data_IF_974028981803
#
_entry.id   IF_974028981803
#
_cell.length_a   1.000
_cell.length_b   1.000
_cell.length_c   1.000
_cell.angle_alpha   90.00
_cell.angle_beta   90.00
_cell.angle_gamma   90.00
#
_symmetry.space_group_name_H-M   'P 1'
#
loop_
_entity.id
_entity.type
_entity.pdbx_description
1 polymer ?
#
# COMPACT_ATOMS: atom_id res chain seq x y z
N UNK A 1 -21.28 0.85 8.72
CA UNK A 1 -21.41 1.99 8.91
C UNK A 1 -20.31 2.75 8.33
N UNK A 2 -19.44 2.51 7.53
CA UNK A 2 -17.94 3.38 6.73
C UNK A 2 -18.41 3.26 5.44
N UNK A 3 -19.24 4.07 4.62
CA UNK A 3 -19.29 4.25 3.66
C UNK A 3 -19.28 6.10 3.50
N UNK A 4 -18.91 6.29 4.52
CA UNK A 4 -19.49 7.91 4.49
C UNK A 4 -17.80 8.66 4.52
N UNK A 5 -16.42 8.10 4.28
CA UNK A 5 -15.10 9.06 4.10
C UNK A 5 -14.88 9.10 3.40
N UNK A 6 -15.55 8.67 2.26
CA UNK A 6 -14.70 9.10 0.45
C UNK A 6 -14.96 10.52 0.26
N UNK A 7 -16.19 11.15 0.70
CA UNK A 7 -16.78 12.55 0.21
C UNK A 7 -16.36 13.44 0.95
N UNK A 8 -15.12 13.27 1.62
CA UNK A 8 -14.74 14.65 2.08
C UNK A 8 -13.60 14.98 1.97
N UNK A 9 -12.75 14.46 1.03
CA UNK A 9 -11.85 15.00 0.57
C UNK A 9 -12.30 15.99 -0.86
N UNK A 10 -12.91 15.54 -1.14
CA UNK A 10 -13.50 16.36 -2.83
C UNK A 10 -14.22 17.61 -1.71
N UNK A 11 -14.50 18.06 -0.80
CA UNK A 11 -15.32 19.13 -0.59
C UNK A 11 -14.05 20.37 0.11
N UNK A 12 -12.91 19.88 0.84
CA UNK A 12 -12.16 20.52 0.96
C UNK A 12 -10.99 21.72 0.07
N UNK A 13 -11.47 21.48 -1.66
CA UNK A 13 -10.90 21.75 -2.38
C UNK A 13 -11.51 22.93 -3.18
N UNK A 14 -13.05 23.11 -2.78
CA UNK A 14 -13.73 24.11 -3.14
C UNK A 14 -13.85 25.57 -2.07
N UNK A 15 -12.93 26.00 -1.27
CA UNK A 15 -13.06 27.28 -0.46
C UNK A 15 -12.08 28.05 -0.78
N UNK A 16 -11.26 27.93 -2.39
CA UNK A 16 -10.44 29.23 -2.47
C UNK A 16 -11.07 29.41 -3.92
N UNK A 17 -11.96 30.33 -4.27
CA UNK A 17 -12.37 30.82 -5.36
C UNK A 17 -12.90 32.24 -4.87
N UNK A 18 -11.74 33.03 -5.90
CA UNK A 18 -12.49 34.14 -6.40
C UNK A 18 -11.07 35.05 -7.58
N UNK A 19 -10.87 34.10 -7.88
CA UNK A 19 -9.82 34.18 -9.56
C UNK A 19 -9.87 33.39 -10.37
N UNK A 20 -10.86 33.32 -11.25
CA UNK A 20 -11.06 32.19 -12.35
C UNK A 20 -10.66 32.56 -13.36
N UNK A 21 -8.82 32.47 -13.20
CA UNK A 21 -8.49 31.68 -14.06
C UNK A 21 -8.12 30.93 -14.48
N UNK A 22 -7.53 29.87 -15.88
CA UNK A 22 -7.88 28.85 -16.24
C UNK A 22 -7.33 27.98 -15.60
N UNK A 23 -7.53 26.88 -14.57
CA UNK A 23 -7.04 26.49 -13.58
C UNK A 23 -7.15 24.86 -14.47
N UNK A 24 -6.19 24.92 -14.95
CA UNK A 24 -5.29 23.41 -15.19
C UNK A 24 -5.11 22.80 -14.08
N UNK A 25 -5.57 21.38 -13.91
CA UNK A 25 -4.57 20.73 -13.07
C UNK A 25 -3.64 20.47 -13.78
N UNK A 26 -2.68 19.87 -13.18
CA UNK A 26 -1.00 19.26 -13.09
C UNK A 26 -1.37 17.96 -14.05
N UNK A 27 -0.41 18.41 -15.07
CA UNK A 27 -0.21 16.99 -15.90
C UNK A 27 0.55 16.36 -15.19
N UNK A 28 0.01 14.59 -15.51
CA UNK A 28 1.19 13.53 -14.29
C UNK A 28 2.63 14.33 -14.40
N UNK A 29 3.65 14.97 -15.53
CA UNK A 29 5.22 14.79 -15.67
C UNK A 29 4.96 16.06 -14.70
N UNK A 30 4.04 17.37 -14.71
CA UNK A 30 4.23 18.31 -13.64
C UNK A 30 4.42 17.75 -12.21
N UNK A 31 3.45 17.32 -12.05
CA UNK A 31 3.40 16.31 -10.76
C UNK A 31 4.59 15.70 -10.14
N UNK A 32 4.78 14.89 -11.10
CA UNK A 32 6.08 14.06 -10.76
C UNK A 32 7.63 14.96 -10.27
N UNK A 33 7.24 16.03 -10.95
CA UNK A 33 8.52 17.03 -10.72
C UNK A 33 8.08 17.99 -9.93
N UNK A 34 6.96 18.37 -9.29
CA UNK A 34 6.17 19.06 -8.12
C UNK A 34 6.45 18.25 -6.73
N UNK A 35 6.91 17.07 -6.53
CA UNK A 35 6.98 15.95 -5.30
C UNK A 35 8.14 16.54 -4.77
N UNK A 36 9.18 17.07 -5.74
CA UNK A 36 10.21 17.33 -5.24
C UNK A 36 10.73 18.91 -4.83
N UNK A 37 9.35 19.78 -4.73
CA UNK A 37 9.51 21.19 -4.52
C UNK A 37 9.89 21.53 -3.21
N UNK A 38 11.00 22.49 -3.07
CA UNK A 38 10.59 23.34 -1.67
C UNK A 38 9.52 23.44 -0.91
N UNK A 39 8.90 23.81 -1.10
CA UNK A 39 7.57 23.79 -1.17
C UNK A 39 6.56 23.04 -0.89
N UNK A 40 6.16 22.67 0.42
CA UNK A 40 5.18 21.53 0.99
C UNK A 40 3.68 21.52 0.64
N UNK A 41 3.21 22.97 0.20
CA UNK A 41 1.93 22.84 -1.14
C UNK A 41 1.90 22.17 -2.07
N UNK A 42 3.10 22.73 -2.83
CA UNK A 42 3.42 21.98 -3.75
C UNK A 42 3.15 20.87 -4.00
N UNK A 43 4.51 19.85 -2.79
CA UNK A 43 4.24 19.07 -2.83
C UNK A 43 2.94 17.68 -2.62
N UNK A 44 2.40 18.55 -1.58
CA UNK A 44 0.91 18.11 -1.45
C UNK A 44 -0.60 18.17 -2.43
N UNK A 45 -0.36 19.15 -3.45
CA UNK A 45 -0.60 18.89 -5.02
C UNK A 45 0.06 18.41 -5.68
N UNK A 46 0.87 17.75 -5.80
CA UNK A 46 1.50 16.81 -6.24
C UNK A 46 0.93 15.66 -6.13
N UNK A 47 1.31 15.54 -5.32
CA UNK A 47 0.82 14.04 -4.41
C UNK A 47 -0.52 14.12 -4.91
N UNK A 48 -1.72 14.89 -4.20
CA UNK A 48 -3.22 14.86 -5.22
C UNK A 48 -3.61 14.48 -6.14
N UNK A 49 -2.53 15.00 -6.97
CA UNK A 49 -2.70 15.07 -8.76
C UNK A 49 -2.17 13.82 -8.58
N UNK A 50 -0.80 12.73 -8.31
CA UNK A 50 -0.67 11.66 -8.98
C UNK A 50 -1.41 10.71 -8.07
N UNK A 51 -2.40 10.34 -7.61
CA UNK A 51 -3.44 9.80 -6.43
C UNK A 51 -4.07 9.73 -7.96
N UNK A 52 -4.72 10.15 -8.85
CA UNK A 52 -5.72 9.99 -9.95
C UNK A 52 -4.82 9.90 -11.06
N UNK A 53 -3.99 10.56 -11.10
CA UNK A 53 -2.69 9.48 -12.84
C UNK A 53 -1.79 9.03 -12.91
N UNK A 54 -1.04 8.58 -11.47
CA UNK A 54 -0.30 8.35 -11.27
C UNK A 54 -0.68 6.57 -11.77
N UNK A 55 0.65 5.88 -11.85
CA UNK A 55 0.77 4.79 -12.61
C UNK A 55 2.00 3.64 -12.39
N UNK A 56 1.94 2.14 -11.99
CA UNK A 56 3.05 1.79 -11.54
C UNK A 56 4.35 2.50 -11.89
N UNK A 57 4.51 2.70 -12.90
CA UNK A 57 6.11 3.34 -13.17
C UNK A 57 6.40 4.87 -12.16
N UNK A 58 5.65 5.00 -11.69
CA UNK A 58 5.84 6.20 -10.63
C UNK A 58 6.28 6.14 -9.45
N UNK A 59 5.95 4.51 -8.86
CA UNK A 59 5.98 4.16 -7.41
C UNK A 59 7.26 4.11 -6.69
N UNK A 60 8.50 4.67 -7.69
CA UNK A 60 9.64 4.85 -7.29
C UNK A 60 9.69 6.39 -6.60
N UNK A 61 8.71 7.64 -7.09
CA UNK A 61 8.85 8.32 -7.13
C UNK A 61 7.80 8.99 -5.86
N UNK A 62 6.90 8.30 -5.96
CA UNK A 62 5.89 8.12 -5.24
C UNK A 62 6.69 7.81 -3.40
N UNK A 63 6.98 6.69 -3.48
CA UNK A 63 7.91 6.08 -2.49
C UNK A 63 8.52 6.98 -1.41
N UNK A 64 9.77 7.86 -2.40
CA UNK A 64 10.53 8.90 -1.60
C UNK A 64 9.72 9.58 -1.11
N UNK A 65 8.35 10.07 -1.16
CA UNK A 65 7.85 10.86 -0.05
C UNK A 65 7.40 10.45 1.00
N UNK A 66 7.47 9.31 1.34
CA UNK A 66 7.36 8.78 2.64
C UNK A 66 8.08 8.61 3.23
N UNK A 67 9.11 9.32 3.14
CA UNK A 67 10.26 10.36 4.19
C UNK A 67 10.25 11.55 4.03
N UNK A 68 9.24 11.97 3.41
CA UNK A 68 9.15 13.78 3.37
C UNK A 68 9.04 14.43 4.71
N UNK A 69 9.81 15.15 5.01
CA UNK A 69 9.80 15.85 6.12
C UNK A 69 8.39 16.84 6.91
N UNK A 70 7.06 16.62 6.37
CA UNK A 70 6.02 17.27 6.44
C UNK A 70 5.13 15.43 6.30
N UNK A 71 4.60 15.45 7.96
CA UNK A 71 3.54 14.34 8.23
C UNK A 71 2.63 14.08 7.18
N UNK A 72 2.15 15.35 6.88
CA UNK A 72 0.88 15.11 5.82
C UNK A 72 1.09 14.63 3.92
N UNK A 73 2.43 15.03 3.74
CA UNK A 73 3.25 14.54 2.41
C UNK A 73 3.09 13.41 2.70
N UNK A 74 3.87 12.55 3.66
CA UNK A 74 4.15 11.09 3.84
C UNK A 74 2.74 10.57 3.55
N UNK A 75 1.77 10.86 4.38
CA UNK A 75 0.60 10.16 4.61
C UNK A 75 -0.57 9.94 2.74
N UNK A 76 -0.13 11.27 2.42
CA UNK A 76 -0.85 11.53 0.80
C UNK A 76 0.30 10.91 -0.25
N UNK A 77 1.52 10.38 0.11
CA UNK A 77 2.42 9.58 -0.65
C UNK A 77 2.17 8.25 -0.13
N UNK A 78 1.83 7.85 0.80
CA UNK A 78 1.39 6.38 1.10
C UNK A 78 0.11 5.87 0.33
N UNK A 79 -1.34 6.96 0.32
CA UNK A 79 -2.31 6.61 0.18
C UNK A 79 -1.96 6.61 -1.67
N UNK A 80 -1.16 7.18 -2.36
CA UNK A 80 -1.14 7.09 -3.47
C UNK A 80 -0.33 5.91 -3.69
N UNK A 81 0.80 5.35 -2.91
CA UNK A 81 1.24 3.81 -3.22
C UNK A 81 0.12 2.98 -3.16
N UNK A 82 -0.64 3.36 -2.38
CA UNK A 82 -1.74 2.42 -1.92
C UNK A 82 -2.79 2.10 -3.70
N UNK A 83 -3.43 3.28 -3.64
CA UNK A 83 -3.74 3.72 -5.42
C UNK A 83 -3.63 3.21 -5.98
N UNK A 84 -2.28 2.80 -6.16
CA UNK A 84 -1.63 3.16 -7.86
C UNK A 84 -1.94 1.54 -7.36
N UNK A 85 -0.83 0.23 -6.62
CA UNK A 85 -1.03 -0.70 -6.23
C UNK A 85 -2.52 -1.85 -6.47
N UNK A 86 -3.90 -0.71 -6.36
CA UNK A 86 -4.99 -1.06 -6.16
C UNK A 86 -5.85 -1.71 -7.25
N UNK A 87 -5.46 -1.00 -8.45
CA UNK A 87 -5.41 -1.04 -9.71
C UNK A 87 -4.63 -1.44 -11.26
N UNK A 88 -5.28 -2.04 -11.98
CA UNK A 88 -4.75 -2.79 -13.29
C UNK A 88 -4.70 -1.70 -14.29
N UNK A 89 -5.90 -0.41 -14.46
CA UNK A 89 -6.28 0.12 -15.27
C UNK A 89 -6.98 -0.40 -16.25
N UNK A 90 -7.29 -2.19 -15.90
CA UNK A 90 -7.97 -2.24 -16.91
C UNK A 90 -9.78 -2.82 -16.37
N UNK A 91 -10.55 -2.32 -17.42
CA UNK A 91 -11.82 -1.78 -17.23
C UNK A 91 -12.46 -3.38 -16.84
N UNK A 92 -12.24 -4.32 -17.47
CA UNK A 92 -12.54 -5.84 -16.47
C UNK A 92 -12.04 -6.53 -15.58
N UNK A 93 -10.54 -6.31 -15.17
CA UNK A 93 -10.09 -6.85 -14.43
C UNK A 93 -9.89 -5.89 -12.73
N UNK A 94 -10.23 -4.42 -12.79
CA UNK A 94 -10.52 -3.96 -11.98
C UNK A 94 -12.01 -4.00 -10.80
N UNK A 95 -13.08 -4.21 -12.09
CA UNK A 95 -14.34 -4.49 -10.96
C UNK A 95 -13.85 -5.84 -10.34
N UNK A 96 -13.38 -6.80 -11.15
CA UNK A 96 -13.40 -8.40 -10.55
C UNK A 96 -12.43 -8.28 -9.19
N UNK A 97 -11.78 -7.70 -8.84
CA UNK A 97 -10.83 -7.24 -8.05
C UNK A 97 -11.51 -6.27 -6.94
N UNK A 98 -12.37 -5.43 -7.12
CA UNK A 98 -12.96 -4.71 -6.53
C UNK A 98 -14.43 -5.63 -5.86
N UNK A 99 -14.78 -6.47 -6.37
CA UNK A 99 -15.81 -8.07 -6.05
C UNK A 99 -14.98 -8.18 -5.03
N UNK A 100 -13.68 -8.96 -5.29
CA UNK A 100 -13.44 -9.41 -3.48
C UNK A 100 -12.40 -9.19 -3.21
N UNK A 101 -12.37 -7.70 -3.14
CA UNK A 101 -12.20 -6.68 -2.13
C UNK A 101 -13.20 -6.38 -1.19
N UNK A 102 -14.48 -6.27 -1.59
CA UNK A 102 -16.00 -6.39 -1.22
C UNK A 102 -16.09 -7.31 -0.48
N UNK A 103 -16.09 -8.70 -0.92
CA UNK A 103 -16.09 -9.94 0.13
C UNK A 103 -15.03 -10.38 1.40
N UNK A 104 -14.00 -9.82 0.99
CA UNK A 104 -13.07 -9.37 2.00
C UNK A 104 -13.62 -8.09 3.13
N UNK A 105 -14.00 -7.34 2.97
CA UNK A 105 -15.02 -6.63 4.24
C UNK A 105 -16.10 -6.77 4.92
N UNK A 106 -16.85 -7.95 3.75
CA UNK A 106 -18.36 -8.17 4.22
C UNK A 106 -17.80 -9.25 5.29
N UNK A 107 -16.68 -9.69 5.49
CA UNK A 107 -16.25 -11.39 6.09
C UNK A 107 -16.41 -12.75 5.24
N UNK A 108 -16.59 -12.40 4.37
CA UNK A 108 -16.80 -13.60 3.59
C UNK A 108 -15.00 -14.00 2.52
N UNK A 109 -14.24 -14.79 3.51
CA UNK A 109 -12.83 -15.05 2.77
C UNK A 109 -13.03 -16.32 1.93
N UNK A 110 -13.79 -17.08 1.83
CA UNK A 110 -13.82 -18.35 0.96
C UNK A 110 -14.27 -17.55 -0.36
N UNK A 111 -15.42 -16.99 -1.09
CA UNK A 111 -16.21 -16.60 -1.66
C UNK A 111 -15.05 -15.56 -2.38
N UNK A 112 -14.55 -14.54 -1.69
CA UNK A 112 -12.85 -13.56 -1.91
C UNK A 112 -12.10 -14.04 -2.49
N UNK A 113 -11.38 -15.31 -1.97
CA UNK A 113 -10.56 -16.60 -2.60
C UNK A 113 -10.74 -16.72 -3.92
N UNK A 114 -11.94 -17.52 -4.00
CA UNK A 114 -12.68 -17.61 -5.18
C UNK A 114 -12.41 -16.92 -6.53
N UNK A 115 -12.67 -15.33 -5.63
CA UNK A 115 -12.94 -14.65 -6.79
C UNK A 115 -11.29 -13.67 -6.95
N UNK A 116 -10.63 -14.08 -6.28
CA UNK A 116 -9.27 -13.35 -6.46
C UNK A 116 -8.59 -14.50 -7.10
N UNK A 117 -8.94 -15.62 -7.24
CA UNK A 117 -8.57 -16.78 -8.02
C UNK A 117 -8.81 -16.21 -9.85
N UNK A 118 -9.77 -16.00 -9.64
CA UNK A 118 -10.37 -15.53 -11.65
C UNK A 118 -9.78 -14.54 -11.81
N UNK A 119 -9.28 -13.34 -10.95
CA UNK A 119 -8.60 -12.69 -11.23
C UNK A 119 -6.83 -12.42 -11.16
N UNK A 120 -6.37 -13.35 -10.28
CA UNK A 120 -5.24 -13.80 -10.89
C UNK A 120 -4.43 -14.84 -12.32
N UNK A 121 -5.63 -15.92 -11.91
CA UNK A 121 -5.74 -15.77 -13.34
C UNK A 121 -5.48 -15.71 -14.52
N UNK A 122 -6.17 -14.40 -14.46
CA UNK A 122 -6.34 -13.47 -15.99
C UNK A 122 -5.57 -12.42 -15.94
N UNK A 123 -4.65 -12.03 -14.63
CA UNK A 123 -3.81 -11.26 -14.53
C UNK A 123 -2.59 -11.55 -13.47
N UNK A 124 -1.83 -12.40 -13.43
CA UNK A 124 -0.77 -13.27 -12.97
C UNK A 124 0.05 -12.59 -12.32
N UNK A 125 0.59 -11.40 -13.10
CA UNK A 125 1.80 -10.48 -12.52
C UNK A 125 0.94 -8.84 -12.45
N UNK A 126 -0.39 -9.05 -12.02
CA UNK A 126 -1.14 -7.93 -10.37
C UNK A 126 -0.94 -8.36 -8.91
N UNK A 127 -0.06 -7.82 -8.58
CA UNK A 127 0.76 -8.04 -7.28
C UNK A 127 -0.63 -8.52 -6.37
N UNK A 128 -1.04 -7.20 -6.22
CA UNK A 128 -2.25 -6.63 -5.37
C UNK A 128 -2.98 -8.29 -5.07
N UNK A 129 -3.26 -8.49 -6.43
CA UNK A 129 -4.47 -9.73 -6.04
C UNK A 129 -4.46 -10.34 -5.37
N UNK A 130 -2.57 -10.88 -5.60
CA UNK A 130 -2.17 -12.48 -4.44
C UNK A 130 -1.92 -11.22 -3.24
N UNK A 131 -1.93 -10.77 -2.80
CA UNK A 131 -1.59 -10.10 -2.05
C UNK A 131 -3.39 -10.25 -0.81
N UNK A 132 -3.95 -9.50 -1.60
CA UNK A 132 -5.40 -9.73 -0.95
C UNK A 132 -5.79 -11.39 -0.79
N UNK A 133 -5.49 -12.30 -1.57
CA UNK A 133 -5.89 -13.82 -1.49
C UNK A 133 -5.26 -13.86 -0.28
N UNK A 134 -3.87 -13.37 -0.02
CA UNK A 134 -3.03 -13.98 0.93
C UNK A 134 -3.77 -13.20 2.79
N UNK A 135 -4.12 -11.92 2.47
CA UNK A 135 -4.95 -11.80 3.63
C UNK A 135 -6.61 -12.23 3.46
N UNK A 136 -7.25 -13.14 3.04
CA UNK A 136 -8.45 -13.82 2.76
C UNK A 136 -7.57 -15.04 3.28
N UNK A 137 -7.09 -16.28 2.94
CA UNK A 137 -5.96 -17.05 3.36
C UNK A 137 -5.93 -16.71 4.99
N UNK A 138 -5.18 -15.90 5.34
CA UNK A 138 -4.90 -15.51 6.94
C UNK A 138 -5.85 -15.30 7.26
N UNK A 139 -7.17 -14.98 6.97
CA UNK A 139 -8.74 -14.53 7.97
C UNK A 139 -9.10 -16.27 8.35
N UNK A 140 -8.70 -17.06 7.35
CA UNK A 140 -9.12 -18.59 7.48
C UNK A 140 -8.54 -19.51 8.46
N UNK A 141 -7.32 -18.70 9.19
CA UNK A 141 -6.36 -19.88 9.42
C UNK A 141 -5.03 -20.35 8.59
N UNK A 142 -5.43 -20.65 6.88
CA UNK A 142 -4.59 -20.94 6.23
C UNK A 142 -3.18 -20.13 6.06
N UNK A 143 -2.18 -20.11 7.20
CA UNK A 143 -1.01 -19.24 7.04
C UNK A 143 -0.09 -19.79 6.09
N UNK A 144 0.09 -21.12 5.92
CA UNK A 144 0.80 -21.68 4.34
C UNK A 144 0.94 -20.95 3.56
N UNK A 145 -0.97 -20.97 2.77
CA UNK A 145 -1.21 -20.53 1.53
C UNK A 145 -1.12 -18.59 1.68
N UNK A 146 -1.36 -18.09 2.61
CA UNK A 146 -1.12 -16.61 3.12
C UNK A 146 0.22 -16.34 3.12
N UNK A 147 1.25 -16.88 3.54
CA UNK A 147 2.81 -16.58 3.14
C UNK A 147 2.92 -16.96 1.72
N UNK A 148 2.69 -17.97 0.88
CA UNK A 148 3.06 -18.27 -0.13
C UNK A 148 2.66 -16.93 -1.15
N UNK A 149 1.39 -16.47 -1.13
CA UNK A 149 0.71 -15.14 -1.67
C UNK A 149 1.46 -13.86 -0.95
N UNK A 150 1.76 -13.71 -0.06
CA UNK A 150 2.42 -12.43 0.27
C UNK A 150 4.21 -12.85 -0.42
N UNK A 151 4.64 -13.60 -0.70
CA UNK A 151 5.60 -14.07 -0.94
C UNK A 151 5.93 -13.80 -2.44
N UNK A 152 5.10 -14.61 -2.99
CA UNK A 152 4.38 -13.65 -4.42
C UNK A 152 4.60 -12.58 -4.88
N UNK A 153 3.81 -11.75 -3.94
CA UNK A 153 3.30 -10.16 -3.89
C UNK A 153 4.85 -9.49 -4.05
N UNK A 154 5.72 -10.05 -2.87
CA UNK A 154 6.77 -9.36 -3.24
C UNK A 154 8.04 -9.78 -4.20
N UNK A 155 7.83 -10.84 -4.62
CA UNK A 155 8.65 -11.05 -6.08
C UNK A 155 7.87 -9.84 -7.14
N UNK A 156 6.19 -9.72 -7.33
CA UNK A 156 5.98 -9.07 -7.97
C UNK A 156 6.42 -7.71 -8.24
N UNK A 157 6.26 -7.19 -6.73
CA UNK A 157 6.42 -5.70 -6.50
C UNK A 157 7.29 -5.81 -4.80
N UNK A 158 8.74 -5.65 -5.09
CA UNK A 158 9.40 -5.86 -4.33
C UNK A 158 9.53 -4.31 -3.10
N UNK A 159 8.82 -4.05 -3.32
CA UNK A 159 8.11 -2.40 -2.61
C UNK A 159 7.18 -2.23 -1.84
N UNK A 160 6.31 -3.77 -1.94
CA UNK A 160 5.21 -3.82 -1.25
C UNK A 160 5.14 -4.33 0.32
N UNK A 161 5.40 -2.99 0.55
CA UNK A 161 5.44 -2.93 2.52
C UNK A 161 4.89 -3.86 2.95
N UNK A 162 3.66 -3.32 3.00
CA UNK A 162 2.51 -4.46 3.87
C UNK A 162 2.41 -5.95 3.34
N UNK A 163 2.68 -6.50 2.52
CA UNK A 163 3.29 -8.24 2.09
C UNK A 163 4.55 -8.43 3.06
N UNK A 164 5.61 -7.42 2.37
CA UNK A 164 6.63 -7.45 3.83
C UNK A 164 6.45 -7.82 5.02
N UNK A 165 5.34 -7.07 5.69
CA UNK A 165 5.04 -6.59 7.44
C UNK A 165 4.47 -7.73 7.71
N UNK A 166 3.02 -8.38 6.48
CA UNK A 166 2.52 -10.02 6.97
C UNK A 166 3.57 -10.97 6.80
N UNK A 167 4.18 -10.97 5.96
CA UNK A 167 5.19 -12.31 6.29
C UNK A 167 5.97 -11.79 7.36
N UNK A 168 6.38 -10.71 7.91
CA UNK A 168 7.06 -10.52 9.27
C UNK A 168 6.07 -11.23 10.33
N UNK A 169 4.82 -11.03 10.46
CA UNK A 169 3.75 -11.13 11.19
C UNK A 169 3.77 -12.99 11.70
N UNK A 170 3.69 -13.12 10.47
CA UNK A 170 3.73 -14.95 10.22
C UNK A 170 5.15 -15.28 10.91
N UNK A 171 5.76 -14.97 10.64
CA UNK A 171 7.32 -15.66 11.35
C UNK A 171 7.23 -15.16 12.62
N UNK A 172 6.41 -14.25 13.02
CA UNK A 172 6.74 -13.96 14.36
C UNK A 172 5.66 -14.60 15.48
N UNK A 173 4.72 -14.81 15.03
CA UNK A 173 3.62 -15.83 15.13
C UNK A 173 4.40 -16.89 15.22
N UNK A 174 5.06 -17.77 14.31
CA UNK A 174 5.97 -18.83 14.90
C UNK A 174 7.11 -18.82 15.51
N UNK A 175 7.02 -17.51 15.95
CA UNK A 175 8.85 -17.54 17.34
C UNK A 175 9.66 -17.92 16.01
N UNK A 176 9.99 -17.38 15.16
CA UNK A 176 11.15 -17.76 14.15
C UNK A 176 11.75 -15.77 13.89
N UNK A 177 11.74 -15.42 14.82
CA UNK A 177 12.17 -13.88 15.44
C UNK A 177 13.37 -13.52 14.36
N UNK A 178 14.08 -14.34 13.93
CA UNK A 178 15.02 -13.52 12.87
C UNK A 178 14.82 -13.77 11.69
N UNK A 179 13.82 -14.40 10.92
CA UNK A 179 12.90 -14.40 9.52
C UNK A 179 12.26 -13.04 9.61
N UNK A 180 11.35 -13.08 10.95
CA UNK A 180 10.45 -12.24 11.31
C UNK A 180 11.10 -10.87 11.34
N UNK A 181 12.29 -10.36 12.05
CA UNK A 181 13.08 -9.17 11.84
C UNK A 181 13.50 -8.91 10.54
N UNK A 182 14.02 -9.93 9.68
CA UNK A 182 14.49 -9.45 8.52
C UNK A 182 13.68 -8.78 7.88
N UNK A 183 12.22 -9.62 7.57
CA UNK A 183 11.01 -8.35 6.88
C UNK A 183 10.58 -7.95 7.02
N UNK A 184 10.26 -7.06 8.94
CA UNK A 184 10.28 -6.37 9.17
C UNK A 184 11.04 -5.35 8.92
N UNK A 185 12.37 -5.42 9.00
CA UNK A 185 13.16 -4.30 8.62
C UNK A 185 13.36 -3.89 7.03
N UNK A 186 13.11 -4.74 6.39
CA UNK A 186 12.89 -4.73 4.65
C UNK A 186 11.32 -3.49 4.55
N UNK A 187 10.39 -4.15 5.58
CA UNK A 187 8.94 -3.00 5.17
C UNK A 187 9.56 -2.06 5.94
N UNK A 188 9.79 -1.83 6.98
CA UNK A 188 10.28 -0.42 7.55
C UNK A 188 11.36 0.76 6.65
N UNK A 189 12.37 -0.02 5.82
CA UNK A 189 13.14 0.46 4.85
C UNK A 189 12.27 1.04 3.87
N UNK A 190 11.54 0.68 3.47
CA UNK A 190 10.24 1.17 2.56
C UNK A 190 9.42 2.35 2.89
N UNK A 191 8.56 1.85 4.11
CA UNK A 191 8.04 3.01 4.36
C UNK A 191 8.16 2.78 6.22
N UNK A 192 8.80 4.16 6.70
CA UNK A 192 9.72 4.29 8.09
C UNK A 192 8.20 4.75 8.84
N UNK A 193 7.36 5.38 8.40
CA UNK A 193 5.90 5.29 8.81
C UNK A 193 4.72 4.08 9.40
N UNK A 194 5.42 2.80 9.13
CA UNK A 194 5.07 2.01 9.68
C UNK A 194 5.55 1.71 11.53
N UNK A 195 4.62 2.49 12.08
CA UNK A 195 5.43 2.85 13.86
C UNK A 195 5.30 1.50 14.85
N UNK A 196 3.94 0.37 14.50
CA UNK A 196 4.14 -0.74 15.30
C UNK A 196 5.01 -1.43 14.69
N UNK A 197 5.46 -1.36 13.25
CA UNK A 197 6.37 -2.49 13.27
C UNK A 197 8.01 -1.97 13.20
N UNK A 198 7.82 -1.03 13.41
CA UNK A 198 9.12 -0.48 14.23
C UNK A 198 9.39 -0.82 15.13
N UNK A 199 8.24 -0.26 16.16
CA UNK A 199 8.30 -1.00 17.70
C UNK A 199 8.99 -2.66 17.84
N UNK A 200 8.03 -3.17 17.22
CA UNK A 200 8.25 -4.74 17.19
C UNK A 200 9.46 -4.66 17.11
N UNK A 201 10.43 -4.60 15.92
CA UNK A 201 11.18 -4.68 15.25
C UNK A 201 12.28 -4.14 16.31
N UNK A 202 12.68 -3.27 16.82
CA UNK A 202 13.38 -2.65 18.36
C UNK A 202 13.20 -3.83 18.96
N UNK A 203 12.24 -4.19 19.84
CA UNK A 203 11.88 -4.98 20.41
C UNK A 203 12.76 -6.70 19.69
N UNK A 204 12.56 -6.99 18.60
CA UNK A 204 13.21 -8.14 18.22
C UNK A 204 14.71 -8.35 18.27
N UNK A 205 15.01 -6.87 18.03
CA UNK A 205 16.65 -6.69 17.76
C UNK A 205 17.33 -6.80 18.69
N UNK A 206 16.56 -6.35 20.19
CA UNK A 206 16.92 -6.63 21.35
C UNK A 206 17.41 -7.40 22.45
N UNK A 207 15.87 -8.85 21.77
CA UNK A 207 16.25 -10.19 21.96
C UNK A 207 17.40 -10.72 21.45
N UNK A 208 17.48 -10.59 20.02
CA UNK A 208 18.50 -11.42 19.45
C UNK A 208 19.89 -10.87 19.26
N UNK A 209 20.06 -9.77 20.14
CA UNK A 209 21.62 -9.68 20.69
C UNK A 209 21.84 -10.06 22.10
N UNK A 210 20.84 -9.99 22.93
CA UNK A 210 20.56 -10.81 24.09
C UNK A 210 20.93 -12.69 24.03
N UNK A 211 20.28 -12.90 22.91
CA UNK A 211 20.65 -14.69 22.86
C UNK A 211 21.78 -15.01 22.24
N UNK A 212 23.03 -13.82 21.79
CA UNK A 212 23.99 -14.14 21.31
C UNK A 212 25.06 -13.93 22.54
N UNK A 213 24.73 -13.99 23.63
CA UNK A 213 25.49 -13.80 24.84
C UNK A 213 25.58 -15.02 25.58
#
# INVERSE_FOLDING_TARGET
MQLMRWTVVACLILAFSAQAGDWKPLSREQALKQTRSEHADRRRLAYGRLAEVGTLEDVPVVLAGLWDDEALVRGMAEQVVWGIWMRTGDSNIDPMFQSGMTLISENEPAAAIEKLNDVIALRPEFAEAWNRRGDAWASTGDEARALADYMRTIELNPYHFGALESCGRIWFERRENRKAAEFFRRAVEINPNLWNVVDVLRRLNEMLENDRI
#
